data_IF_972680987580
#
_entry.id   IF_972680987580
#
_cell.length_a   1.000
_cell.length_b   1.000
_cell.length_c   1.000
_cell.angle_alpha   90.00
_cell.angle_beta   90.00
_cell.angle_gamma   90.00
#
_symmetry.space_group_name_H-M   'P 1'
#
loop_
_entity.id
_entity.type
_entity.pdbx_description
1 polymer ?
#
# COMPACT_ATOMS: atom_id res chain seq x y z
N UNK A 1 14.53 -30.37 9.43
CA UNK A 1 14.96 -28.67 9.72
C UNK A 1 16.05 -28.35 10.27
N UNK A 2 17.15 -28.08 10.40
CA UNK A 2 18.09 -27.15 10.92
C UNK A 2 17.78 -25.72 11.78
N UNK A 3 17.85 -25.25 13.21
CA UNK A 3 17.83 -23.60 13.45
C UNK A 3 18.03 -22.48 12.15
N UNK A 4 19.05 -22.95 11.88
CA UNK A 4 20.01 -22.32 10.52
C UNK A 4 19.12 -21.84 9.76
N UNK A 5 18.41 -23.01 9.20
CA UNK A 5 17.13 -23.17 7.88
C UNK A 5 15.96 -22.20 8.36
N UNK A 6 15.69 -22.05 9.47
CA UNK A 6 14.48 -21.21 9.67
C UNK A 6 14.87 -19.57 9.81
N UNK A 7 16.00 -19.27 10.32
CA UNK A 7 16.86 -18.28 10.06
C UNK A 7 16.87 -17.17 8.60
N UNK A 8 17.77 -18.27 7.73
CA UNK A 8 17.38 -17.78 6.50
C UNK A 8 16.06 -17.43 5.97
N UNK A 9 15.81 -18.63 5.98
CA UNK A 9 13.75 -18.25 5.55
C UNK A 9 13.42 -17.16 6.13
N UNK A 10 13.24 -16.37 7.53
CA UNK A 10 12.60 -15.37 7.84
C UNK A 10 13.58 -14.51 7.33
N UNK A 11 14.80 -14.57 7.31
CA UNK A 11 15.81 -13.69 6.71
C UNK A 11 15.20 -13.20 4.92
N UNK A 12 14.84 -14.03 4.39
CA UNK A 12 14.25 -14.28 3.23
C UNK A 12 13.13 -13.37 3.08
N UNK A 13 12.42 -13.93 3.32
CA UNK A 13 11.16 -13.35 3.75
C UNK A 13 11.12 -12.03 3.98
N UNK A 14 11.63 -11.31 4.59
CA UNK A 14 11.74 -10.01 5.39
C UNK A 14 12.32 -9.25 4.16
N UNK A 15 13.17 -9.72 3.20
CA UNK A 15 14.27 -9.32 2.01
C UNK A 15 13.34 -8.55 0.99
N UNK A 16 12.63 -10.00 0.76
CA UNK A 16 11.83 -10.06 -0.25
C UNK A 16 10.42 -9.21 0.04
N UNK A 17 9.89 -9.22 1.07
CA UNK A 17 8.49 -8.38 1.30
C UNK A 17 9.49 -6.72 0.99
N UNK A 18 9.95 -6.45 2.04
CA UNK A 18 11.07 -5.02 1.59
C UNK A 18 10.66 -4.65 0.49
N UNK A 19 11.46 -5.41 -0.60
CA UNK A 19 11.54 -5.34 -1.95
C UNK A 19 10.16 -5.40 -2.46
N UNK A 20 8.94 -5.98 -2.33
CA UNK A 20 7.62 -5.95 -2.77
C UNK A 20 7.16 -4.39 -2.02
N UNK A 21 7.33 -4.09 -0.99
CA UNK A 21 6.76 -2.79 -0.62
C UNK A 21 7.10 -2.05 -1.79
N UNK A 22 8.69 -1.76 -1.35
CA UNK A 22 9.45 -0.68 -2.20
C UNK A 22 8.97 -0.22 -3.53
N UNK A 23 8.88 -1.36 -4.15
CA UNK A 23 8.14 -1.58 -5.63
C UNK A 23 6.85 -1.16 -5.87
N UNK A 24 5.87 -1.48 -4.67
CA UNK A 24 4.34 -1.27 -4.62
C UNK A 24 4.58 0.57 -4.57
N UNK A 25 5.08 0.90 -3.50
CA UNK A 25 5.04 2.19 -2.76
C UNK A 25 5.80 3.32 -4.10
N UNK A 26 6.74 2.66 -4.89
CA UNK A 26 7.05 3.25 -6.51
C UNK A 26 5.75 3.57 -7.09
N UNK A 27 5.14 2.85 -7.72
CA UNK A 27 4.12 2.40 -8.48
C UNK A 27 3.21 3.16 -8.32
N UNK A 28 2.46 3.12 -6.96
CA UNK A 28 1.45 3.79 -6.06
C UNK A 28 1.76 5.24 -6.69
N UNK A 29 3.14 5.92 -6.18
CA UNK A 29 3.63 7.56 -6.41
C UNK A 29 3.53 7.98 -7.89
N UNK A 30 4.37 6.81 -8.43
CA UNK A 30 4.66 7.08 -10.16
C UNK A 30 2.63 7.24 -10.33
N UNK A 31 1.73 6.58 -10.29
CA UNK A 31 0.42 6.80 -10.77
C UNK A 31 -0.80 8.29 -10.10
N UNK A 32 0.24 8.93 -8.86
CA UNK A 32 -0.46 10.13 -8.46
C UNK A 32 -1.75 9.56 -7.28
N UNK A 33 -1.52 8.31 -6.63
CA UNK A 33 -2.45 7.79 -6.23
C UNK A 33 -2.36 8.14 -4.99
N UNK A 34 -1.29 8.50 -4.40
CA UNK A 34 -0.87 9.20 -2.84
C UNK A 34 -1.79 10.48 -2.91
N UNK A 35 -1.51 11.54 -3.93
CA UNK A 35 -2.54 12.66 -4.17
C UNK A 35 -3.77 12.48 -4.02
N UNK A 36 -4.82 11.76 -4.61
CA UNK A 36 -5.70 11.43 -4.82
C UNK A 36 -6.73 11.10 -3.28
N UNK A 37 -5.39 10.33 -2.79
CA UNK A 37 -5.68 9.75 -0.79
C UNK A 37 -5.59 11.07 -0.05
N UNK A 38 -4.92 11.49 -0.26
CA UNK A 38 -4.94 12.95 0.34
C UNK A 38 -6.19 13.93 -0.04
N UNK A 39 -6.48 14.11 -0.90
CA UNK A 39 -7.69 14.64 -1.60
C UNK A 39 -8.74 14.13 -1.07
N UNK A 40 -8.56 12.77 -1.59
CA UNK A 40 -9.88 11.85 -0.09
C UNK A 40 -9.90 12.38 1.41
N UNK A 41 -8.41 12.21 1.68
CA UNK A 41 -8.67 12.56 3.53
C UNK A 41 -9.33 14.32 3.66
N UNK A 42 -8.92 15.07 2.76
CA UNK A 42 -9.22 16.35 2.83
C UNK A 42 -10.48 16.79 2.21
N UNK A 43 -11.28 15.95 1.69
CA UNK A 43 -12.99 16.02 1.49
C UNK A 43 -13.39 15.69 2.59
N UNK A 44 -13.19 14.57 3.28
CA UNK A 44 -13.86 13.90 4.69
C UNK A 44 -13.71 14.97 5.25
N UNK A 45 -12.43 15.45 6.08
CA UNK A 45 -11.87 16.40 6.87
C UNK A 45 -13.13 17.14 7.01
N UNK A 46 -12.84 17.93 5.48
CA UNK A 46 -14.02 19.13 5.32
C UNK A 46 -15.58 18.89 5.58
N UNK A 47 -15.63 17.70 5.44
CA UNK A 47 -17.04 17.51 5.12
C UNK A 47 -17.92 17.12 6.68
N UNK A 48 -16.82 16.72 7.29
CA UNK A 48 -17.44 16.14 9.03
C UNK A 48 -16.77 17.00 9.62
N UNK A 49 -15.84 18.06 9.34
CA UNK A 49 -15.79 18.35 10.39
C UNK A 49 -14.22 18.23 10.99
N UNK A 50 -13.31 18.80 11.50
CA UNK A 50 -11.70 18.33 12.16
C UNK A 50 -11.80 17.67 13.12
N UNK A 51 -12.63 18.24 14.47
CA UNK A 51 -13.02 18.37 15.60
C UNK A 51 -14.03 17.72 16.13
N UNK A 52 -14.70 16.91 14.97
CA UNK A 52 -15.40 15.40 15.38
C UNK A 52 -15.22 14.22 15.12
N UNK A 53 -13.99 13.94 13.90
CA UNK A 53 -13.59 12.71 13.73
C UNK A 53 -12.06 12.25 14.13
N UNK A 54 -12.02 10.73 14.20
CA UNK A 54 -10.69 10.45 14.90
C UNK A 54 -10.05 9.95 13.57
N UNK A 55 -9.09 9.91 13.90
CA UNK A 55 -7.89 8.94 12.66
C UNK A 55 -8.00 7.65 12.58
N UNK A 56 -8.85 6.98 13.77
CA UNK A 56 -9.48 5.66 13.48
C UNK A 56 -10.30 6.11 12.36
N UNK A 57 -11.38 7.09 12.20
CA UNK A 57 -12.64 6.84 11.65
C UNK A 57 -12.24 7.86 10.41
N UNK A 58 -11.32 8.15 9.93
CA UNK A 58 -10.44 8.50 8.82
C UNK A 58 -10.74 7.38 7.80
N UNK A 59 -9.38 6.57 8.61
CA UNK A 59 -8.93 5.61 7.98
C UNK A 59 -9.86 4.66 7.59
N UNK A 60 -11.19 4.11 8.67
CA UNK A 60 -11.98 3.49 8.20
C UNK A 60 -12.81 3.79 7.14
N UNK A 61 -13.17 4.86 6.91
CA UNK A 61 -13.84 5.72 5.74
C UNK A 61 -12.81 6.06 4.50
N UNK A 62 -11.82 6.51 4.94
CA UNK A 62 -11.25 6.64 3.39
C UNK A 62 -10.64 5.31 2.86
N UNK A 63 -10.09 4.47 3.59
CA UNK A 63 -9.36 3.15 3.20
C UNK A 63 -10.00 2.24 1.86
N UNK A 64 -11.53 2.01 1.94
CA UNK A 64 -12.02 1.48 0.84
C UNK A 64 -11.77 2.52 -0.38
N UNK A 65 -12.39 3.58 -0.28
CA UNK A 65 -11.94 4.72 -1.25
C UNK A 65 -10.35 4.61 -2.41
N UNK A 66 -9.42 4.80 -1.09
CA UNK A 66 -7.97 4.35 -1.49
C UNK A 66 -7.75 3.34 -2.20
N UNK A 67 -8.45 1.71 -1.76
CA UNK A 67 -8.56 1.10 -2.87
C UNK A 67 -9.10 0.81 -3.79
N UNK A 68 -9.62 1.55 -4.07
CA UNK A 68 -11.03 1.86 -4.94
C UNK A 68 -9.93 2.75 -6.53
N UNK A 69 -9.46 4.06 -5.96
CA UNK A 69 -9.27 4.67 -6.50
C UNK A 69 -7.44 4.34 -7.33
N UNK A 70 -7.17 2.93 -7.08
CA UNK A 70 -5.88 2.58 -7.83
C UNK A 70 -6.54 1.50 -9.16
N UNK A 71 -5.95 1.81 -10.04
CA UNK A 71 -6.48 2.02 -11.51
C UNK A 71 -6.03 0.51 -12.10
N UNK A 72 -6.25 -0.45 -12.72
CA UNK A 72 -6.53 -1.86 -13.00
C UNK A 72 -5.05 -1.68 -14.06
N UNK A 73 -4.74 -0.78 -14.60
CA UNK A 73 -3.15 -1.01 -15.14
C UNK A 73 -2.08 -0.54 -13.89
N UNK A 74 -2.17 -0.31 -13.07
CA UNK A 74 -1.33 0.19 -11.87
C UNK A 74 -1.20 -1.54 -11.29
N UNK A 75 -2.20 -2.43 -10.94
CA UNK A 75 -3.07 -3.63 -10.82
C UNK A 75 -1.65 -4.94 -11.46
N UNK A 76 -2.10 -4.59 -12.84
CA UNK A 76 -1.40 -5.32 -13.39
C UNK A 76 -0.08 -5.39 -13.64
N UNK A 77 0.73 -4.17 -13.90
CA UNK A 77 2.27 -3.56 -13.86
C UNK A 77 2.69 -3.99 -12.48
N UNK A 78 1.61 -4.19 -11.20
CA UNK A 78 2.58 -4.32 -9.84
C UNK A 78 2.93 -5.62 -9.83
N UNK A 79 1.29 -6.68 -10.45
CA UNK A 79 1.73 -7.95 -10.40
C UNK A 79 2.95 -8.91 -10.90
N UNK A 80 2.87 -8.00 -12.61
CA UNK A 80 4.83 -8.55 -13.35
C UNK A 80 5.75 -8.41 -12.28
N UNK A 81 5.63 -6.75 -11.66
CA UNK A 81 6.84 -6.26 -11.21
C UNK A 81 7.20 -7.26 -9.69
N UNK A 82 6.15 -7.95 -9.65
CA UNK A 82 6.15 -9.35 -7.95
C UNK A 82 6.30 -10.20 -8.69
N UNK A 83 5.87 -11.04 -9.71
CA UNK A 83 6.37 -12.08 -10.17
C UNK A 83 7.98 -12.35 -10.73
N UNK A 84 8.34 -11.05 -10.96
CA UNK A 84 9.95 -10.98 -10.85
C UNK A 84 10.61 -10.94 -9.55
N UNK A 85 10.23 -10.51 -8.49
CA UNK A 85 10.54 -10.97 -7.27
C UNK A 85 11.00 -12.37 -6.67
N UNK A 86 10.12 -13.06 -7.45
CA UNK A 86 10.12 -14.16 -7.21
C UNK A 86 11.43 -15.72 -7.75
N UNK A 87 11.88 -15.23 -9.41
CA UNK A 87 12.22 -15.66 -9.55
C UNK A 87 14.29 -15.21 -9.36
#
# INVERSE_FOLDING_TARGET
MSSAENEQQDFRETEVYSKMLRVTRKLLHESGWDQKVEHACQEFILTNGVDKITLEQLIVEVKPIARQLIPESVKRDLLERLEELFI
#
